data_IF_646638638541
#
_entry.id   IF_646638638541
#
_cell.length_a   1.000
_cell.length_b   1.000
_cell.length_c   1.000
_cell.angle_alpha   90.00
_cell.angle_beta   90.00
_cell.angle_gamma   90.00
#
_symmetry.space_group_name_H-M   'P 1'
#
loop_
_entity.id
_entity.type
_entity.pdbx_description
1 polymer ?
#
# COMPACT_ATOMS: atom_id res chain seq x y z
N UNK A 1 22.66 15.54 39.37
CA UNK A 1 22.19 15.51 38.50
C UNK A 1 23.08 13.71 37.61
N UNK A 2 22.29 12.74 37.43
CA UNK A 2 22.87 11.74 36.82
C UNK A 2 22.56 11.75 35.92
N UNK A 3 24.11 12.01 35.18
CA UNK A 3 24.64 11.61 33.70
C UNK A 3 24.50 10.18 33.26
N UNK A 4 23.74 9.92 32.58
CA UNK A 4 23.83 8.75 31.31
C UNK A 4 25.26 8.54 30.67
N UNK A 5 26.16 7.71 31.28
CA UNK A 5 27.53 7.83 30.31
C UNK A 5 27.08 6.52 29.44
N UNK A 6 26.80 6.40 28.27
CA UNK A 6 26.69 5.30 27.24
C UNK A 6 27.54 4.32 27.69
N UNK A 7 26.77 2.95 27.90
CA UNK A 7 27.91 1.70 27.58
C UNK A 7 28.54 1.66 26.56
N UNK A 8 29.58 1.29 26.26
CA UNK A 8 30.38 0.59 25.14
C UNK A 8 29.24 -0.80 24.37
N UNK A 9 29.12 -0.97 23.59
CA UNK A 9 28.08 -1.98 23.01
C UNK A 9 28.80 -3.23 22.67
N UNK A 10 28.26 -4.41 23.76
CA UNK A 10 28.43 -5.52 23.91
C UNK A 10 29.27 -5.86 22.69
N UNK A 11 30.34 -7.20 22.39
CA UNK A 11 31.25 -7.35 21.55
C UNK A 11 30.26 -8.39 20.63
N UNK A 12 28.94 -9.03 21.08
CA UNK A 12 28.20 -9.39 20.00
C UNK A 12 27.50 -8.49 19.16
N UNK A 13 27.05 -7.25 19.98
CA UNK A 13 26.96 -6.39 18.85
C UNK A 13 27.43 -5.97 17.70
N UNK A 14 29.26 -5.34 18.46
CA UNK A 14 29.72 -5.06 17.39
C UNK A 14 29.96 -5.92 16.33
N UNK A 15 30.03 -7.31 16.27
CA UNK A 15 29.73 -8.93 15.68
C UNK A 15 28.84 -8.85 14.51
N UNK A 16 27.45 -8.57 14.92
CA UNK A 16 26.25 -8.42 14.37
C UNK A 16 26.33 -7.18 13.70
N UNK A 17 27.05 -6.22 13.85
CA UNK A 17 27.52 -4.84 12.98
C UNK A 17 27.94 -4.88 11.87
N UNK A 18 29.02 -6.13 11.89
CA UNK A 18 30.11 -6.38 11.47
C UNK A 18 29.72 -7.03 10.31
N UNK A 19 28.20 -7.79 10.37
CA UNK A 19 27.79 -8.86 9.51
C UNK A 19 26.69 -8.19 8.70
N UNK A 20 25.71 -7.37 9.39
CA UNK A 20 25.11 -6.41 8.59
C UNK A 20 25.66 -5.16 7.95
N UNK A 21 26.90 -4.94 8.10
CA UNK A 21 27.29 -4.08 7.01
C UNK A 21 27.97 -5.13 5.78
N UNK A 22 28.79 -6.31 6.06
CA UNK A 22 29.14 -6.71 4.97
C UNK A 22 27.82 -7.55 4.06
N UNK A 23 26.87 -7.91 4.52
CA UNK A 23 25.24 -7.85 4.14
C UNK A 23 24.73 -7.16 3.39
N UNK A 24 24.56 -5.65 3.78
CA UNK A 24 24.33 -4.47 3.13
C UNK A 24 25.26 -4.20 1.93
N UNK A 25 26.42 -4.26 1.99
CA UNK A 25 27.40 -3.96 0.94
C UNK A 25 26.66 -4.90 -0.50
N UNK A 26 26.27 -5.97 -0.02
CA UNK A 26 25.54 -7.20 -1.20
C UNK A 26 24.69 -6.38 -1.31
N UNK A 27 23.50 -6.32 -0.50
CA UNK A 27 22.21 -6.23 -0.82
C UNK A 27 21.88 -4.89 0.10
N UNK A 28 21.71 -3.32 -0.62
CA UNK A 28 21.57 -2.21 -0.44
C UNK A 28 20.21 -2.18 -0.01
N UNK A 29 19.09 -3.24 -0.45
CA UNK A 29 18.13 -2.98 -0.81
C UNK A 29 17.24 -3.83 0.39
N UNK A 30 18.27 -4.11 1.32
CA UNK A 30 17.99 -5.47 2.70
C UNK A 30 17.64 -4.10 3.52
N UNK A 31 16.13 -3.96 3.97
CA UNK A 31 15.84 -3.34 5.29
C UNK A 31 15.64 -4.28 6.66
N UNK A 32 15.59 -4.08 7.56
CA UNK A 32 15.82 -4.58 8.97
C UNK A 32 15.07 -5.80 9.04
N UNK A 33 13.76 -5.84 8.32
CA UNK A 33 13.33 -7.20 8.23
C UNK A 33 14.09 -8.33 7.73
N UNK A 34 14.53 -8.04 6.90
CA UNK A 34 15.77 -8.93 5.74
C UNK A 34 16.36 -9.38 5.75
N UNK A 35 17.31 -8.30 7.05
CA UNK A 35 18.57 -8.40 7.41
C UNK A 35 18.59 -9.52 8.87
N UNK A 36 17.30 -9.35 9.37
CA UNK A 36 16.52 -10.42 10.69
C UNK A 36 16.72 -11.84 10.05
N UNK A 37 16.37 -11.74 9.17
CA UNK A 37 16.07 -13.80 8.42
C UNK A 37 17.50 -13.73 8.21
N UNK A 38 17.97 -13.16 7.61
CA UNK A 38 19.67 -13.38 7.21
C UNK A 38 20.61 -13.74 8.38
N UNK A 39 20.59 -13.00 9.06
CA UNK A 39 21.18 -12.84 10.73
C UNK A 39 20.64 -14.56 11.78
N UNK A 40 19.35 -14.50 11.39
CA UNK A 40 18.87 -15.60 11.84
C UNK A 40 19.37 -17.18 11.18
N UNK A 41 19.43 -17.33 9.24
CA UNK A 41 19.51 -18.02 8.56
C UNK A 41 21.37 -18.50 8.92
N UNK A 42 22.28 -17.13 9.65
CA UNK A 42 23.34 -17.61 10.31
C UNK A 42 23.77 -18.25 11.44
N UNK A 43 22.01 -18.49 12.22
CA UNK A 43 22.55 -18.48 13.41
C UNK A 43 22.27 -17.72 14.69
N UNK A 44 22.11 -16.61 14.65
CA UNK A 44 21.97 -15.74 15.23
C UNK A 44 20.29 -15.64 15.61
N UNK A 45 19.72 -15.54 17.29
CA UNK A 45 19.03 -15.33 17.23
C UNK A 45 18.37 -13.75 18.10
N UNK A 46 18.19 -13.13 17.40
CA UNK A 46 18.04 -11.58 17.05
C UNK A 46 16.34 -11.17 17.03
N UNK A 47 16.20 -10.32 17.91
CA UNK A 47 15.20 -9.65 17.86
C UNK A 47 15.04 -8.29 16.79
N UNK A 48 14.11 -7.96 16.23
CA UNK A 48 13.53 -6.93 15.41
C UNK A 48 14.93 -6.15 15.93
N UNK A 49 13.66 -5.89 16.91
CA UNK A 49 14.14 -4.35 17.47
C UNK A 49 16.06 -3.85 17.84
N UNK A 50 16.29 -5.10 17.91
CA UNK A 50 17.95 -5.26 17.99
C UNK A 50 18.47 -5.09 16.81
N UNK A 51 18.32 -5.27 15.32
CA UNK A 51 18.59 -5.11 14.52
C UNK A 51 18.08 -3.78 14.33
N UNK A 52 17.37 -3.45 13.86
CA UNK A 52 16.53 -2.36 13.95
C UNK A 52 17.52 -1.07 14.45
N UNK A 53 17.50 -0.91 15.93
CA UNK A 53 18.65 -0.29 16.59
C UNK A 53 19.85 -0.41 16.15
N UNK A 54 20.60 -1.17 15.92
CA UNK A 54 21.97 -1.69 14.96
C UNK A 54 22.09 -0.88 13.62
N UNK A 55 20.72 -0.78 13.15
CA UNK A 55 21.51 -0.33 11.30
C UNK A 55 20.87 1.14 11.79
N UNK A 56 20.25 1.47 12.55
CA UNK A 56 19.93 2.80 12.99
C UNK A 56 21.40 3.79 13.16
N UNK A 57 21.88 3.12 14.13
CA UNK A 57 23.45 2.73 15.01
C UNK A 57 24.36 3.39 14.12
N UNK A 58 24.37 2.33 13.05
CA UNK A 58 25.46 2.56 11.46
C UNK A 58 24.84 3.36 10.48
N UNK A 59 23.74 3.95 10.75
CA UNK A 59 23.18 4.80 9.51
C UNK A 59 22.79 4.22 8.44
N UNK A 60 22.25 2.70 8.47
CA UNK A 60 21.88 2.21 7.40
C UNK A 60 20.87 2.13 7.15
N UNK A 61 20.21 2.25 6.10
CA UNK A 61 18.64 2.46 5.31
C UNK A 61 18.64 1.77 4.31
N UNK A 62 17.64 0.95 4.04
CA UNK A 62 16.96 0.08 3.20
C UNK A 62 16.96 1.15 1.69
N UNK A 63 17.78 0.77 0.73
CA UNK A 63 17.60 1.43 -0.84
C UNK A 63 16.85 0.69 -1.85
N UNK A 64 15.71 1.30 -1.75
CA UNK A 64 14.55 0.56 -2.92
C UNK A 64 13.92 2.29 -3.05
N UNK A 65 13.46 1.89 -5.03
CA UNK A 65 12.62 2.41 -5.68
C UNK A 65 11.19 2.61 -4.62
N UNK A 66 10.80 4.14 -4.16
CA UNK A 66 9.61 3.87 -3.49
C UNK A 66 8.77 3.75 -4.61
N UNK A 67 7.63 3.57 -4.25
CA UNK A 67 6.32 3.70 -5.65
C UNK A 67 5.87 4.88 -5.39
N UNK A 68 6.30 5.83 -6.83
CA UNK A 68 6.08 7.21 -6.51
C UNK A 68 4.57 7.11 -7.66
N UNK A 69 3.71 6.86 -6.72
CA UNK A 69 2.23 6.95 -7.67
C UNK A 69 1.74 8.17 -8.17
N UNK A 70 2.71 9.51 -7.98
CA UNK A 70 2.05 10.58 -8.15
C UNK A 70 3.59 11.41 -8.30
N UNK A 71 3.95 11.60 -9.55
CA UNK A 71 4.61 12.92 -9.91
C UNK A 71 4.02 13.45 -10.83
N UNK A 72 3.88 14.79 -10.11
CA UNK A 72 2.76 15.81 -10.98
C UNK A 72 3.82 16.08 -12.33
N UNK A 73 3.41 16.50 -13.78
CA UNK A 73 3.90 16.61 -14.48
C UNK A 73 3.78 18.51 -14.02
N UNK A 74 5.00 19.36 -14.22
CA UNK A 74 5.18 20.72 -14.08
C UNK A 74 4.16 21.24 -15.16
N UNK A 75 3.77 20.75 -16.23
CA UNK A 75 3.16 21.82 -17.06
C UNK A 75 1.65 21.13 -17.18
N UNK A 76 1.01 20.38 -16.51
CA UNK A 76 -0.48 20.43 -15.82
C UNK A 76 -1.18 21.39 -15.22
N UNK A 77 -1.90 21.89 -15.69
CA UNK A 77 -2.56 22.62 -14.77
C UNK A 77 -3.39 22.00 -13.71
N UNK A 78 -2.96 22.48 -12.07
CA UNK A 78 -3.88 22.27 -11.15
C UNK A 78 -5.22 22.58 -10.96
N UNK A 79 -6.19 21.79 -11.53
CA UNK A 79 -7.59 22.28 -10.71
C UNK A 79 -7.11 22.10 -9.19
N UNK A 80 -8.01 23.14 -8.79
CA UNK A 80 -8.28 23.51 -7.62
C UNK A 80 -10.02 22.36 -7.08
N UNK A 81 -9.58 21.62 -5.98
CA UNK A 81 -10.55 20.75 -5.46
C UNK A 81 -11.84 21.43 -5.18
N UNK A 82 -12.91 21.66 -5.68
CA UNK A 82 -13.93 22.19 -5.74
C UNK A 82 -15.25 21.84 -4.33
N UNK A 83 -14.78 20.86 -3.69
CA UNK A 83 -15.15 20.51 -2.43
C UNK A 83 -14.44 20.93 -1.49
N UNK A 84 -14.25 21.26 -1.30
CA UNK A 84 -12.71 21.79 -0.11
C UNK A 84 -13.61 22.38 1.09
N UNK A 85 -14.61 23.54 0.40
CA UNK A 85 -15.24 24.55 1.26
C UNK A 85 -16.87 24.08 1.47
N UNK A 86 -17.32 23.30 0.69
CA UNK A 86 -18.40 22.47 0.31
C UNK A 86 -18.95 21.73 1.39
N UNK A 87 -19.68 22.39 2.55
CA UNK A 87 -20.61 21.38 3.46
C UNK A 87 -21.45 20.64 2.78
N UNK A 88 -21.48 19.36 3.32
CA UNK A 88 -22.71 18.81 2.35
C UNK A 88 -23.72 18.04 3.63
N UNK A 89 -24.97 18.75 3.35
CA UNK A 89 -25.68 18.93 4.70
C UNK A 89 -27.17 18.08 4.03
N UNK A 90 -27.23 17.75 3.01
CA UNK A 90 -28.55 16.74 2.36
C UNK A 90 -28.14 15.28 1.84
N UNK A 91 -28.60 14.79 1.44
CA UNK A 91 -29.01 13.37 0.67
C UNK A 91 -28.66 13.99 -1.00
N UNK A 92 -28.04 13.71 -1.77
CA UNK A 92 -28.20 13.87 -3.56
C UNK A 92 -27.34 15.17 -3.57
N UNK A 93 -26.39 15.57 -2.71
CA UNK A 93 -25.55 17.06 -2.59
C UNK A 93 -24.54 16.67 -3.18
N UNK A 94 -23.29 15.83 -3.05
CA UNK A 94 -22.57 15.24 -3.59
C UNK A 94 -22.99 13.42 -4.08
N UNK A 95 -22.06 12.94 -5.11
CA UNK A 95 -21.78 11.96 -5.11
C UNK A 95 -20.23 11.20 -4.96
N UNK A 96 -20.20 10.43 -5.03
CA UNK A 96 -18.48 9.75 -4.77
C UNK A 96 -18.68 8.67 -5.45
N UNK A 97 -17.99 7.97 -6.72
CA UNK A 97 -17.86 7.13 -7.57
C UNK A 97 -16.38 6.62 -8.23
N UNK A 98 -16.13 5.12 -7.56
CA UNK A 98 -15.10 4.48 -7.64
C UNK A 98 -14.79 3.35 -8.61
N UNK A 99 -14.14 2.75 -9.53
CA UNK A 99 -14.23 1.81 -10.27
C UNK A 99 -13.36 0.80 -9.47
N UNK A 100 -13.05 -0.36 -8.91
CA UNK A 100 -12.26 -1.52 -8.35
C UNK A 100 -12.31 -2.54 -9.75
N UNK A 101 -11.09 -2.82 -9.46
CA UNK A 101 -11.19 -3.87 -10.78
C UNK A 101 -10.53 -5.55 -9.93
N UNK A 102 -11.48 -6.65 -9.97
CA UNK A 102 -11.25 -7.47 -8.93
C UNK A 102 -10.97 -8.63 -9.92
N UNK A 103 -9.74 -9.16 -9.27
CA UNK A 103 -9.29 -10.67 -10.03
C UNK A 103 -9.99 -11.80 -9.75
N UNK A 104 -10.81 -12.25 -10.96
CA UNK A 104 -11.19 -13.38 -10.99
C UNK A 104 -10.24 -14.68 -11.58
N UNK A 105 -10.57 -15.92 -11.56
CA UNK A 105 -9.46 -17.19 -12.12
C UNK A 105 -9.38 -16.64 -13.60
N UNK A 106 -10.45 -16.55 -13.86
CA UNK A 106 -10.27 -16.04 -15.56
C UNK A 106 -10.81 -14.81 -15.97
N UNK A 107 -9.54 -13.90 -15.60
CA UNK A 107 -10.27 -13.00 -15.90
C UNK A 107 -10.27 -11.32 -15.23
N UNK A 108 -10.74 -10.43 -15.05
CA UNK A 108 -11.39 -9.53 -14.56
C UNK A 108 -12.53 -9.09 -14.11
N UNK A 109 -13.04 -8.55 -13.26
CA UNK A 109 -14.50 -7.93 -13.01
C UNK A 109 -14.51 -6.04 -12.88
N UNK A 110 -15.21 -5.61 -13.54
CA UNK A 110 -15.08 -3.86 -13.06
C UNK A 110 -16.20 -3.96 -12.04
N UNK A 111 -16.19 -3.55 -10.69
CA UNK A 111 -17.09 -3.14 -10.13
C UNK A 111 -17.18 -1.66 -10.18
N UNK A 112 -18.17 -0.85 -10.46
CA UNK A 112 -18.61 0.22 -10.08
C UNK A 112 -19.59 0.30 -9.26
N UNK A 113 -19.04 1.24 -8.43
CA UNK A 113 -19.99 1.99 -7.21
C UNK A 113 -20.15 3.36 -6.84
N UNK A 114 -21.49 3.63 -7.18
CA UNK A 114 -21.66 5.50 -6.83
C UNK A 114 -22.05 5.30 -5.06
N UNK A 115 -21.86 5.99 -4.68
CA UNK A 115 -22.13 6.60 -3.22
C UNK A 115 -22.89 8.20 -2.72
N UNK A 116 -23.67 7.89 -2.22
CA UNK A 116 -24.07 9.32 -1.70
C UNK A 116 -23.15 10.06 -0.38
N UNK A 117 -22.81 11.23 -0.34
CA UNK A 117 -21.58 11.22 0.26
C UNK A 117 -22.21 11.61 1.77
N UNK A 118 -23.53 12.42 2.18
CA UNK A 118 -24.08 12.56 2.90
C UNK A 118 -24.51 11.02 3.71
N UNK A 119 -25.30 10.41 3.19
CA UNK A 119 -25.98 9.33 3.37
C UNK A 119 -24.70 7.96 3.66
N UNK A 120 -24.02 8.19 2.99
CA UNK A 120 -23.31 6.45 3.17
C UNK A 120 -23.55 5.86 2.27
N UNK A 121 -25.00 5.74 1.93
CA UNK A 121 -25.50 4.54 1.14
C UNK A 121 -25.00 4.36 -0.53
N UNK A 122 -25.16 3.43 -0.83
CA UNK A 122 -25.00 3.26 -2.60
C UNK A 122 -26.22 3.19 -2.86
N UNK A 123 -25.93 4.44 -4.11
CA UNK A 123 -26.90 4.30 -4.86
C UNK A 123 -27.31 3.65 -5.78
N UNK A 124 -26.11 3.61 -6.72
CA UNK A 124 -26.12 2.65 -7.37
C UNK A 124 -24.66 1.36 -7.46
N UNK A 125 -24.67 0.05 -7.79
CA UNK A 125 -23.06 -0.60 -8.16
C UNK A 125 -23.77 -1.42 -9.56
N UNK A 126 -23.04 -1.81 -10.58
CA UNK A 126 -22.77 -2.78 -11.43
C UNK A 126 -21.55 -3.91 -11.57
N UNK A 127 -21.56 -4.58 -11.80
CA UNK A 127 -20.44 -5.21 -12.04
C UNK A 127 -20.75 -5.85 -13.82
N UNK A 128 -19.56 -5.24 -14.41
CA UNK A 128 -18.90 -5.91 -15.28
C UNK A 128 -17.97 -7.06 -15.40
N UNK A 129 -18.11 -7.84 -16.56
CA UNK A 129 -17.10 -9.26 -16.86
C UNK A 129 -16.49 -8.38 -18.31
N UNK A 130 -15.41 -8.80 -18.62
CA UNK A 130 -14.41 -8.45 -19.56
C UNK A 130 -14.53 -10.18 -20.62
N UNK A 131 -15.46 -11.14 -20.08
CA UNK A 131 -15.30 -12.55 -20.19
C UNK A 131 -16.64 -12.48 -21.43
N UNK A 132 -16.43 -13.27 -22.57
CA UNK A 132 -17.25 -13.26 -23.99
C UNK A 132 -18.78 -13.93 -22.99
N UNK A 133 -18.70 -14.07 -21.82
CA UNK A 133 -19.77 -14.47 -21.06
C UNK A 133 -21.32 -13.72 -21.22
N UNK A 134 -20.75 -12.57 -20.63
CA UNK A 134 -21.41 -11.04 -20.66
C UNK A 134 -22.85 -11.01 -21.64
N UNK A 135 -22.38 -11.27 -23.23
CA UNK A 135 -23.13 -11.51 -24.19
C UNK A 135 -24.07 -12.83 -23.63
N UNK A 136 -23.88 -13.25 -23.36
CA UNK A 136 -25.21 -14.86 -23.02
C UNK A 136 -26.19 -14.37 -21.83
N UNK A 137 -25.41 -13.40 -20.68
CA UNK A 137 -26.72 -13.10 -19.85
C UNK A 137 -27.30 -11.65 -20.40
N UNK A 138 -26.87 -10.93 -21.22
CA UNK A 138 -28.02 -10.07 -21.85
C UNK A 138 -28.76 -10.32 -22.77
N UNK A 139 -28.96 -11.25 -23.33
CA UNK A 139 -30.06 -12.00 -23.97
C UNK A 139 -30.86 -12.40 -23.33
N UNK A 140 -31.39 -12.99 -21.99
CA UNK A 140 -31.77 -13.27 -20.78
C UNK A 140 -32.91 -12.08 -20.16
N UNK A 141 -32.50 -11.35 -20.44
CA UNK A 141 -33.08 -9.92 -19.59
C UNK A 141 -34.13 -9.67 -20.78
N UNK A 142 -34.17 -9.31 -22.01
CA UNK A 142 -34.41 -9.18 -22.53
C UNK A 142 -36.30 -9.80 -23.14
N UNK A 143 -35.99 -11.40 -22.69
CA UNK A 143 -37.47 -11.86 -22.92
C UNK A 143 -38.50 -11.73 -21.76
N UNK A 144 -38.08 -11.25 -20.28
CA UNK A 144 -38.86 -11.23 -19.52
C UNK A 144 -39.72 -9.74 -19.13
N UNK A 145 -39.43 -8.64 -20.28
CA UNK A 145 -39.96 -7.39 -20.49
C UNK A 145 -40.89 -7.69 -21.23
N UNK A 146 -42.20 -8.26 -22.09
CA UNK A 146 -42.81 -8.54 -22.71
C UNK A 146 -44.37 -9.38 -22.40
N UNK A 147 -44.83 -9.00 -21.68
CA UNK A 147 -46.03 -9.01 -21.28
C UNK A 147 -46.84 -7.60 -20.73
#
# INVERSE_FOLDING_TARGET
MLYYKPAADSELNLHLMRLIDEQYTKTPFYGWPRMRIQLRALGYLVNHKRVRRLMQKMGLQAIYAKPKTTMPCHEHKVYPYLLREVQVCRPDQAWCADITYVRMRQGFMYLVAIMDWFTRYFVAWETRSNSLLDEAAARRKTFEMGV
#
